data_IF_195744246142
#
_entry.id   IF_195744246142
#
_cell.length_a   1.000
_cell.length_b   1.000
_cell.length_c   1.000
_cell.angle_alpha   90.00
_cell.angle_beta   90.00
_cell.angle_gamma   90.00
#
_symmetry.space_group_name_H-M   'P 1'
#
loop_
_entity.id
_entity.type
_entity.pdbx_description
1 polymer ?
#
# COMPACT_ATOMS: atom_id res chain seq x y z
N UNK A 1 1.62 7.98 -3.24
CA UNK A 1 1.98 8.06 -4.19
C UNK A 1 1.49 6.45 -5.10
N UNK A 2 2.16 5.39 -4.48
CA UNK A 2 1.76 4.28 -5.55
C UNK A 2 0.20 3.67 -5.42
N UNK A 3 -0.25 3.92 -4.76
CA UNK A 3 -1.42 3.63 -4.67
C UNK A 3 -2.67 4.42 -5.74
N UNK A 4 -2.00 5.69 -5.63
CA UNK A 4 -2.60 6.96 -6.07
C UNK A 4 -2.95 6.54 -8.01
N UNK A 5 -1.15 6.26 -8.38
CA UNK A 5 -0.83 6.40 -9.31
C UNK A 5 -1.45 4.98 -9.97
N UNK A 6 -1.47 3.77 -9.00
CA UNK A 6 -1.97 2.30 -9.51
C UNK A 6 -3.31 2.81 -9.93
N UNK A 7 -4.13 3.56 -9.12
CA UNK A 7 -5.86 3.84 -9.43
C UNK A 7 -5.70 4.50 -11.09
N UNK A 8 -4.80 5.40 -11.19
CA UNK A 8 -5.13 6.10 -12.05
C UNK A 8 -4.87 5.57 -13.69
N UNK A 9 -3.89 4.67 -13.31
CA UNK A 9 -4.14 3.64 -14.71
C UNK A 9 -4.95 2.78 -15.10
N UNK A 10 -5.47 2.24 -13.85
CA UNK A 10 -6.74 1.34 -13.79
C UNK A 10 -7.86 1.96 -14.23
N UNK A 11 -7.70 3.31 -13.81
CA UNK A 11 -9.10 3.99 -14.76
C UNK A 11 -8.79 4.64 -16.59
N UNK A 12 -7.62 4.91 -16.67
CA UNK A 12 -7.11 5.15 -18.12
C UNK A 12 -7.63 3.63 -18.41
N UNK A 13 -7.30 2.78 -18.52
CA UNK A 13 -7.51 1.39 -18.84
C UNK A 13 -8.86 0.77 -18.92
N UNK A 14 -9.60 1.06 -17.50
CA UNK A 14 -10.85 0.96 -17.77
C UNK A 14 -11.96 1.67 -17.58
N UNK A 15 -11.78 2.60 -17.40
CA UNK A 15 -12.88 3.85 -16.68
C UNK A 15 -13.25 3.53 -15.47
N UNK A 16 -13.58 4.97 -15.53
CA UNK A 16 -13.43 5.29 -13.43
C UNK A 16 -14.94 4.67 -12.84
N UNK A 17 -16.23 3.71 -13.49
CA UNK A 17 -17.14 3.24 -13.11
C UNK A 17 -16.58 1.40 -12.78
N UNK A 18 -15.61 0.93 -13.13
CA UNK A 18 -14.87 -0.13 -12.84
C UNK A 18 -13.77 0.05 -12.32
N UNK A 19 -13.57 0.76 -11.30
CA UNK A 19 -12.06 0.95 -10.29
C UNK A 19 -13.39 1.18 -8.81
N UNK A 20 -12.92 0.57 -8.03
CA UNK A 20 -13.37 1.05 -6.42
C UNK A 20 -12.19 1.07 -5.77
N UNK A 21 -11.99 2.36 -5.07
CA UNK A 21 -11.28 3.15 -4.61
C UNK A 21 -11.80 2.22 -2.70
N UNK A 22 -10.47 1.18 -1.92
CA UNK A 22 -11.24 1.09 -0.61
C UNK A 22 -10.40 1.53 0.54
N UNK A 23 -10.87 2.38 1.38
CA UNK A 23 -9.43 2.96 1.96
C UNK A 23 -10.31 2.48 3.46
N UNK A 24 -8.85 1.99 4.48
CA UNK A 24 -8.88 0.77 5.30
C UNK A 24 -8.06 1.59 6.46
N UNK A 25 -8.79 2.64 6.56
CA UNK A 25 -7.40 3.23 8.38
C UNK A 25 -7.81 2.80 9.33
N UNK A 26 -6.55 2.58 10.38
CA UNK A 26 -6.58 1.71 11.29
C UNK A 26 -6.70 2.95 12.32
N UNK A 27 -8.04 2.54 13.18
CA UNK A 27 -8.50 3.50 13.86
C UNK A 27 -8.62 5.10 13.27
N UNK A 28 -7.83 6.45 13.64
CA UNK A 28 -7.83 7.78 13.51
C UNK A 28 -6.80 7.50 12.22
N UNK A 29 -6.97 7.68 11.32
CA UNK A 29 -5.40 8.24 10.43
C UNK A 29 -5.45 9.63 9.57
N UNK A 30 -4.48 10.48 9.76
CA UNK A 30 -4.14 11.83 9.86
C UNK A 30 -4.45 11.63 7.79
N UNK A 31 -4.00 11.00 7.17
CA UNK A 31 -3.59 11.08 5.53
C UNK A 31 -4.78 10.30 5.13
N UNK A 32 -6.25 9.77 5.55
CA UNK A 32 -7.07 9.56 5.09
C UNK A 32 -7.73 10.16 3.79
N UNK A 33 -7.59 11.64 4.32
CA UNK A 33 -8.09 13.01 3.43
C UNK A 33 -8.24 12.71 1.72
N UNK A 34 -6.51 12.22 1.83
CA UNK A 34 -5.32 12.56 0.63
C UNK A 34 -6.09 11.34 -0.24
N UNK A 35 -6.73 10.12 0.41
CA UNK A 35 -7.26 8.96 -0.64
C UNK A 35 -8.73 9.39 -0.64
N UNK A 36 -9.32 10.33 0.16
CA UNK A 36 -10.83 10.59 -0.28
C UNK A 36 -10.60 11.44 -1.31
N UNK A 37 -9.33 12.31 -1.59
CA UNK A 37 -9.26 13.58 -2.63
C UNK A 37 -8.72 12.86 -3.91
N UNK A 38 -8.22 11.78 -3.71
CA UNK A 38 -7.58 10.89 -4.86
C UNK A 38 -9.24 9.97 -5.77
N UNK A 39 -9.81 9.80 -4.89
CA UNK A 39 -10.82 8.69 -5.14
C UNK A 39 -11.52 10.18 -6.02
N UNK A 40 -12.09 11.16 -5.30
CA UNK A 40 -12.84 12.12 -5.73
C UNK A 40 -12.26 12.75 -6.91
N UNK A 41 -11.21 12.95 -7.58
CA UNK A 41 -10.49 13.65 -8.43
C UNK A 41 -10.57 12.37 -9.86
N UNK A 42 -10.23 11.05 -9.66
CA UNK A 42 -10.36 10.51 -10.43
C UNK A 42 -11.84 9.75 -10.89
N UNK A 43 -12.89 10.32 -9.74
CA UNK A 43 -14.12 10.17 -10.02
C UNK A 43 -14.27 8.72 -10.02
N UNK A 44 -13.66 8.09 -8.83
CA UNK A 44 -14.00 6.41 -8.71
C UNK A 44 -14.92 6.36 -7.45
N UNK A 45 -15.99 5.38 -7.58
CA UNK A 45 -16.29 5.19 -6.32
C UNK A 45 -15.58 4.56 -5.08
N UNK A 46 -16.32 4.59 -4.14
CA UNK A 46 -14.95 4.74 -2.74
C UNK A 46 -15.84 3.97 -2.10
N UNK A 47 -15.79 2.74 -0.84
CA UNK A 47 -15.61 2.91 0.47
C UNK A 47 -14.61 2.65 1.41
N UNK A 48 -14.99 3.16 3.06
CA UNK A 48 -14.26 3.34 3.75
C UNK A 48 -14.19 2.39 5.19
N UNK A 49 -13.61 1.17 5.25
CA UNK A 49 -13.78 0.04 6.10
C UNK A 49 -12.47 0.74 7.13
N UNK A 50 -12.69 1.08 8.38
CA UNK A 50 -11.91 0.97 9.57
C UNK A 50 -11.73 -0.41 10.35
N UNK A 51 -10.38 -0.53 10.43
CA UNK A 51 -9.84 -2.05 10.49
C UNK A 51 -9.01 -1.95 12.40
N UNK A 52 -9.64 -1.05 12.52
CA UNK A 52 -8.69 -0.58 13.70
C UNK A 52 -9.29 -1.61 15.28
N UNK A 53 -11.03 -1.71 14.73
CA UNK A 53 -11.09 -2.96 15.63
C UNK A 53 -11.19 -4.26 15.23
N UNK A 54 -10.90 -4.52 14.27
CA UNK A 54 -10.56 -5.72 14.14
C UNK A 54 -8.90 -5.97 14.50
N UNK A 55 -8.32 -5.42 14.49
CA UNK A 55 -6.74 -5.23 15.14
C UNK A 55 -6.87 -5.35 16.14
N UNK A 56 -7.28 -4.73 16.56
CA UNK A 56 -7.74 -5.03 18.55
C UNK A 56 -8.29 -6.37 18.55
N UNK A 57 -9.39 -6.21 18.46
CA UNK A 57 -9.70 -7.49 18.79
C UNK A 57 -8.88 -8.96 18.65
N UNK A 58 -8.30 -9.07 17.53
CA UNK A 58 -7.51 -10.15 17.08
C UNK A 58 -6.06 -10.28 18.15
N UNK A 59 -5.25 -9.28 17.91
CA UNK A 59 -4.38 -8.93 18.97
C UNK A 59 -5.09 -9.59 20.58
N UNK A 60 -5.70 -8.90 20.84
CA UNK A 60 -6.72 -9.29 21.97
C UNK A 60 -6.96 -10.93 22.18
N UNK A 61 -7.65 -11.61 21.12
CA UNK A 61 -7.26 -12.93 21.19
C UNK A 61 -6.24 -13.50 20.98
N UNK A 62 -5.36 -13.11 20.64
CA UNK A 62 -4.13 -13.79 20.15
C UNK A 62 -3.26 -14.01 21.69
N UNK A 63 -3.12 -12.69 22.42
CA UNK A 63 -2.51 -12.43 23.80
C UNK A 63 -3.36 -13.42 25.03
N UNK A 64 -5.04 -13.32 24.36
CA UNK A 64 -5.57 -14.50 25.77
C UNK A 64 -5.31 -16.04 25.25
N UNK A 65 -5.08 -16.61 24.02
CA UNK A 65 -4.64 -17.69 23.64
C UNK A 65 -3.27 -18.40 23.98
N UNK A 66 -2.26 -17.16 24.06
CA UNK A 66 -0.65 -17.25 24.53
C UNK A 66 -0.71 -17.53 25.81
N UNK A 67 0.88 -18.91 25.67
CA UNK A 67 1.29 -18.99 26.97
C UNK A 67 2.35 -17.87 27.71
N UNK A 68 1.91 -17.49 28.50
CA UNK A 68 2.60 -16.25 29.58
C UNK A 68 3.55 -16.17 29.40
N UNK A 69 4.32 -17.37 29.10
CA UNK A 69 5.86 -17.88 29.35
C UNK A 69 6.59 -17.59 28.09
N UNK A 70 6.16 -17.39 26.77
CA UNK A 70 6.27 -17.69 25.77
C UNK A 70 5.81 -16.42 24.58
N UNK A 71 5.14 -15.63 24.94
CA UNK A 71 4.73 -14.52 24.28
C UNK A 71 4.94 -13.27 25.24
N UNK A 72 6.40 -12.57 24.24
CA UNK A 72 6.33 -11.44 24.43
C UNK A 72 5.72 -10.47 24.52
N UNK A 73 4.97 -9.27 25.27
CA UNK A 73 4.33 -8.12 24.73
C UNK A 73 4.79 -7.97 23.63
N UNK A 74 3.54 -7.83 22.57
CA UNK A 74 3.16 -7.39 21.47
C UNK A 74 4.76 -7.28 20.42
N UNK A 75 5.50 -7.78 19.33
CA UNK A 75 6.17 -7.79 18.82
C UNK A 75 5.98 -6.64 17.65
N UNK A 76 6.93 -5.53 17.81
CA UNK A 76 7.20 -4.78 16.96
C UNK A 76 6.27 -4.98 15.31
N UNK A 77 6.76 -5.91 15.08
CA UNK A 77 6.60 -7.05 13.47
C UNK A 77 4.59 -7.16 13.39
N UNK A 78 4.10 -7.65 14.68
CA UNK A 78 2.77 -7.69 14.95
C UNK A 78 2.49 -6.33 14.48
N UNK A 79 2.47 -5.34 14.80
CA UNK A 79 2.07 -4.08 14.87
C UNK A 79 1.86 -2.91 13.22
N UNK A 80 3.15 -3.81 12.66
CA UNK A 80 3.65 -3.51 11.55
C UNK A 80 2.86 -4.57 10.30
N UNK A 81 2.92 -5.82 10.61
CA UNK A 81 2.77 -6.92 9.51
C UNK A 81 0.92 -6.79 9.90
N UNK A 82 0.27 -7.10 10.95
CA UNK A 82 -0.85 -7.62 10.54
C UNK A 82 -1.78 -6.36 10.48
N UNK A 83 -1.79 -5.43 10.25
CA UNK A 83 -2.78 -4.19 9.54
C UNK A 83 -2.14 -4.20 8.24
N UNK A 84 -1.13 -4.48 7.70
CA UNK A 84 -0.92 -4.88 5.69
C UNK A 84 -2.05 -5.99 5.66
N UNK A 85 -1.83 -7.59 6.42
CA UNK A 85 -2.61 -8.35 5.97
C UNK A 85 -4.15 -8.55 6.59
N UNK A 86 -4.51 -7.59 7.55
CA UNK A 86 -6.02 -7.46 7.24
C UNK A 86 -6.51 -6.25 6.65
N UNK A 87 -5.52 -5.16 5.94
CA UNK A 87 -6.11 -4.94 4.85
C UNK A 87 -6.40 -5.59 3.18
N UNK A 88 -5.13 -6.81 3.62
CA UNK A 88 -5.18 -7.24 2.27
C UNK A 88 -6.52 -8.78 2.83
N UNK A 89 -6.96 -9.14 3.43
CA UNK A 89 -7.81 -9.65 3.84
C UNK A 89 -9.40 -8.81 3.75
N UNK A 90 -9.11 -7.52 3.81
CA UNK A 90 -10.50 -6.96 3.61
C UNK A 90 -10.74 -6.00 2.28
N UNK A 91 -9.17 -6.54 1.36
CA UNK A 91 -9.64 -5.93 0.00
C UNK A 91 -10.25 -7.52 -0.86
N UNK A 92 -9.89 -8.32 -0.62
CA UNK A 92 -10.63 -9.76 -1.40
C UNK A 92 -11.73 -9.90 -0.91
N UNK A 93 -11.94 -9.34 1.00
CA UNK A 93 -13.82 -9.73 0.85
C UNK A 93 -14.24 -8.88 0.33
N UNK A 94 -14.43 -7.58 0.00
CA UNK A 94 -15.03 -6.32 -0.67
C UNK A 94 -14.90 -7.10 -2.52
N UNK A 95 -13.99 -7.47 -2.46
CA UNK A 95 -13.68 -8.21 -4.21
C UNK A 95 -14.55 -9.16 -4.34
N UNK A 96 -14.78 -9.85 -3.50
CA UNK A 96 -15.84 -10.66 -3.68
C UNK A 96 -17.25 -10.83 -4.13
N UNK A 97 -17.80 -9.27 -3.09
CA UNK A 97 -18.95 -8.81 -3.47
C UNK A 97 -19.47 -8.58 -4.83
N UNK A 98 -18.36 -8.60 -5.75
CA UNK A 98 -18.32 -7.73 -7.10
C UNK A 98 -17.83 -8.88 -8.39
N UNK A 99 -18.72 -9.16 -9.15
CA UNK A 99 -18.18 -10.23 -10.31
C UNK A 99 -17.04 -9.64 -11.25
N UNK A 100 -16.15 -11.05 -11.44
CA UNK A 100 -14.72 -10.45 -12.09
C UNK A 100 -13.95 -9.26 -11.54
N UNK A 101 -14.55 -8.71 -10.17
CA UNK A 101 -13.25 -8.26 -9.48
C UNK A 101 -11.90 -8.48 -9.26
N UNK A 102 -10.94 -8.10 -9.29
CA UNK A 102 -9.46 -8.08 -9.01
C UNK A 102 -8.81 -7.20 -7.84
N UNK A 103 -7.95 -7.69 -7.39
CA UNK A 103 -7.13 -7.01 -6.24
C UNK A 103 -5.89 -6.11 -6.90
N UNK A 104 -5.63 -5.07 -7.03
CA UNK A 104 -4.46 -4.43 -7.64
C UNK A 104 -3.40 -4.81 -6.35
N UNK A 105 -1.97 -5.00 -6.89
CA UNK A 105 -1.10 -4.71 -5.90
C UNK A 105 -0.30 -3.24 -6.41
N UNK A 106 0.01 -2.93 -5.42
CA UNK A 106 0.79 -1.13 -5.94
C UNK A 106 2.08 -1.17 -5.26
N UNK A 107 2.64 -2.29 -5.16
CA UNK A 107 4.22 -2.55 -5.05
C UNK A 107 4.85 -1.56 -5.95
N UNK A 108 5.80 -1.65 -6.40
CA UNK A 108 7.07 -1.09 -7.26
C UNK A 108 8.42 -2.05 -7.31
N UNK A 109 9.43 -1.54 -8.44
CA UNK A 109 10.76 -2.58 -8.29
C UNK A 109 10.80 -2.57 -7.38
N UNK A 110 11.22 -1.11 -7.13
CA UNK A 110 12.46 -0.69 -5.77
C UNK A 110 12.06 -1.72 -4.63
N UNK A 111 10.89 -1.34 -4.13
CA UNK A 111 10.24 -2.26 -2.81
C UNK A 111 10.57 -3.51 -3.40
N UNK A 112 10.07 -4.54 -4.23
CA UNK A 112 10.43 -5.32 -4.35
C UNK A 112 11.70 -5.92 -4.40
N UNK A 113 12.99 -5.09 -4.96
CA UNK A 113 14.29 -5.05 -5.37
C UNK A 113 15.00 -5.46 -3.57
N UNK A 114 13.82 -4.83 -2.93
CA UNK A 114 14.72 -5.03 -1.50
C UNK A 114 13.88 -5.77 -0.49
N UNK A 115 12.69 -6.25 -1.06
CA UNK A 115 11.98 -6.89 0.09
C UNK A 115 11.04 -6.42 0.43
N UNK A 116 11.07 -4.99 0.81
CA UNK A 116 10.20 -3.87 1.62
C UNK A 116 9.04 -4.32 1.42
N UNK A 117 8.52 -5.31 2.15
CA UNK A 117 6.79 -5.52 1.61
C UNK A 117 6.32 -6.52 3.19
N UNK A 118 5.32 -6.86 2.95
CA UNK A 118 4.52 -7.44 4.27
C UNK A 118 3.68 -8.83 3.78
N UNK A 119 4.92 -10.10 3.76
CA UNK A 119 3.96 -11.26 3.04
C UNK A 119 2.73 -11.67 3.62
N UNK A 120 1.87 -11.99 1.93
CA UNK A 120 0.23 -11.63 2.25
C UNK A 120 0.24 -11.23 2.84
N UNK A 121 0.49 -9.51 2.94
CA UNK A 121 -0.48 -8.01 2.99
C UNK A 121 -0.27 -7.26 1.80
N UNK A 122 0.47 -6.08 2.03
CA UNK A 122 0.89 -5.02 1.19
C UNK A 122 1.53 -5.84 -0.29
N UNK A 123 2.14 -6.61 -0.18
CA UNK A 123 2.51 -7.46 -1.25
C UNK A 123 1.39 -8.11 -2.17
N UNK A 124 0.38 -8.20 -1.86
CA UNK A 124 -0.83 -9.52 -2.31
C UNK A 124 -1.21 -8.67 -3.15
N UNK A 125 -2.04 -9.50 -4.55
CA UNK A 125 -2.68 -8.78 -5.85
C UNK A 125 -3.15 -9.80 -6.58
N UNK A 126 -4.00 -9.58 -7.34
CA UNK A 126 -3.99 -10.63 -8.69
C UNK A 126 -3.52 -10.05 -9.60
N UNK A 127 -2.87 -8.65 -9.82
CA UNK A 127 -1.74 -8.42 -10.80
C UNK A 127 -1.39 -6.59 -10.14
N UNK A 128 0.15 -6.56 -10.97
CA UNK A 128 0.56 -5.52 -10.28
C UNK A 128 1.47 -4.19 -11.40
N UNK A 129 0.64 -3.35 -11.36
CA UNK A 129 0.92 -2.47 -12.64
C UNK A 129 2.36 -1.16 -12.25
N UNK A 130 2.56 -1.76 -11.46
CA UNK A 130 3.87 -0.60 -11.35
C UNK A 130 5.10 -2.01 -10.70
N UNK A 131 5.56 -3.14 -10.86
CA UNK A 131 5.93 -4.17 -10.64
C UNK A 131 7.40 -4.26 -10.70
N UNK A 132 7.44 -3.32 -12.30
CA UNK A 132 8.53 -3.44 -13.34
C UNK A 132 8.66 -1.88 -13.48
N UNK A 133 8.44 -1.18 -12.82
CA UNK A 133 8.58 0.46 -12.66
C UNK A 133 10.00 0.79 -11.24
N UNK A 134 10.32 1.37 -11.24
CA UNK A 134 11.36 2.45 -9.89
C UNK A 134 10.53 3.24 -9.51
N UNK A 135 11.06 3.31 -8.17
CA UNK A 135 9.94 4.79 -7.64
C UNK A 135 10.18 5.96 -8.68
N UNK A 136 11.41 6.26 -9.23
CA UNK A 136 11.43 7.14 -10.28
C UNK A 136 10.41 7.44 -11.31
N UNK A 137 10.13 6.55 -12.20
CA UNK A 137 9.60 5.94 -12.89
C UNK A 137 8.20 6.48 -12.39
N UNK A 138 8.03 5.53 -11.70
CA UNK A 138 6.54 5.51 -11.35
C UNK A 138 5.76 7.38 -10.61
N UNK A 139 6.70 7.77 -10.03
CA UNK A 139 6.55 9.65 -10.15
C UNK A 139 6.46 10.61 -11.57
N UNK A 140 7.25 9.23 -12.33
CA UNK A 140 7.12 10.37 -14.20
C UNK A 140 5.46 9.85 -14.61
N UNK A 141 5.39 8.86 -14.26
CA UNK A 141 3.84 8.59 -14.81
C UNK A 141 2.90 9.50 -14.10
N UNK A 142 2.89 9.23 -12.81
CA UNK A 142 2.01 10.27 -11.82
C UNK A 142 2.20 11.69 -12.58
N UNK A 143 3.02 11.97 -12.88
CA UNK A 143 3.36 13.65 -13.47
C UNK A 143 2.71 13.45 -14.80
N UNK A 144 3.06 12.37 -15.90
CA UNK A 144 2.51 12.76 -16.97
C UNK A 144 1.12 12.29 -16.63
N UNK A 145 0.25 11.62 -16.40
CA UNK A 145 -1.33 11.04 -16.15
C UNK A 145 -1.89 12.62 -15.71
N UNK A 146 -1.22 13.78 -15.04
CA UNK A 146 -1.43 15.19 -14.60
C UNK A 146 -2.02 14.91 -13.45
N UNK A 147 -1.93 13.95 -12.26
CA UNK A 147 -2.22 13.76 -11.15
C UNK A 147 -1.63 15.22 -10.34
N UNK A 148 -2.57 15.24 -8.83
CA UNK A 148 -2.74 16.64 -8.30
C UNK A 148 -0.71 16.13 -7.74
N UNK A 149 -0.24 16.80 -7.68
CA UNK A 149 1.77 17.07 -7.15
C UNK A 149 1.75 16.98 -5.90
N UNK A 150 1.37 17.25 -4.94
CA UNK A 150 1.22 16.87 -3.61
C UNK A 150 0.86 15.46 -3.10
N UNK A 151 -0.12 14.89 -3.89
CA UNK A 151 -0.19 13.21 -3.61
C UNK A 151 0.28 12.14 -4.32
N UNK A 152 1.15 12.83 -5.75
CA UNK A 152 2.62 12.31 -6.15
C UNK A 152 3.54 12.15 -5.57
N UNK A 153 4.13 13.30 -5.09
CA UNK A 153 4.94 13.70 -4.69
C UNK A 153 5.31 13.38 -2.86
N UNK A 154 4.15 13.17 -2.30
CA UNK A 154 4.28 12.68 -1.00
C UNK A 154 5.19 11.86 -0.53
N UNK A 155 6.06 12.55 0.29
CA UNK A 155 7.12 11.63 1.02
C UNK A 155 6.58 9.99 1.79
N UNK A 156 7.16 9.05 0.89
CA UNK A 156 6.40 7.32 1.23
C UNK A 156 6.73 7.28 2.66
N UNK A 157 5.56 6.72 3.30
CA UNK A 157 5.37 6.54 4.61
C UNK A 157 4.05 5.07 4.71
N UNK A 158 4.42 4.63 5.90
CA UNK A 158 3.59 3.68 6.00
C UNK A 158 1.80 4.25 6.94
N UNK A 159 2.29 5.40 7.05
CA UNK A 159 1.66 6.05 8.08
C UNK A 159 1.14 5.56 9.27
N UNK A 160 2.10 4.70 9.64
CA UNK A 160 2.21 4.14 11.01
C UNK A 160 2.91 4.79 12.46
N UNK A 161 4.23 4.60 11.74
CA UNK A 161 5.57 4.99 12.21
C UNK A 161 6.05 6.16 12.66
N UNK A 162 5.52 6.68 12.04
CA UNK A 162 6.19 8.24 12.18
C UNK A 162 7.81 8.49 11.38
N UNK A 163 7.85 7.62 10.71
CA UNK A 163 8.96 7.70 9.77
C UNK A 163 8.84 7.36 8.44
N UNK A 164 9.79 7.72 7.96
CA UNK A 164 9.65 7.64 6.22
C UNK A 164 10.24 6.35 5.92
N UNK A 165 9.73 6.56 4.65
CA UNK A 165 10.48 4.20 4.49
C UNK A 165 11.69 4.55 4.02
N UNK A 166 12.56 5.58 3.63
CA UNK A 166 13.93 5.86 3.22
C UNK A 166 14.86 5.42 4.36
N UNK A 167 14.13 6.29 5.61
CA UNK A 167 14.79 6.05 7.22
C UNK A 167 14.91 5.06 7.58
N UNK A 168 13.85 3.91 7.24
CA UNK A 168 13.62 2.81 7.83
C UNK A 168 15.13 1.55 6.89
N UNK A 169 15.27 1.88 6.12
CA UNK A 169 15.72 1.08 5.42
C UNK A 169 17.32 1.62 4.50
N UNK A 170 17.56 2.54 5.40
CA UNK A 170 18.56 3.73 5.75
C UNK A 170 19.64 3.98 4.28
N UNK A 171 18.59 3.72 3.27
CA UNK A 171 19.38 4.68 2.17
C UNK A 171 18.23 5.31 1.44
N UNK A 172 18.36 6.56 -0.19
CA UNK A 172 17.50 6.85 -0.34
C UNK A 172 16.88 5.81 -1.69
N UNK A 173 15.56 6.45 -2.27
CA UNK A 173 14.95 5.46 -3.74
C UNK A 173 15.76 5.68 -4.57
N UNK A 174 16.35 7.34 -4.78
CA UNK A 174 17.02 7.58 -6.01
C UNK A 174 18.51 6.51 -5.69
N UNK A 175 19.25 6.27 -4.89
CA UNK A 175 20.05 5.72 -4.68
C UNK A 175 19.96 4.24 -5.47
N UNK A 176 18.81 3.41 -5.01
CA UNK A 176 18.26 2.19 -5.28
C UNK A 176 18.30 2.27 -6.59
N UNK A 177 17.22 3.13 -7.37
CA UNK A 177 16.85 3.36 -8.16
C UNK A 177 18.07 3.42 -9.45
N UNK A 178 19.35 3.96 -8.75
CA UNK A 178 20.44 4.00 -9.67
C UNK A 178 21.31 2.68 -9.73
N UNK A 179 21.08 2.10 -8.63
CA UNK A 179 21.95 0.75 -8.35
C UNK A 179 21.40 -0.61 -9.06
N UNK A 180 19.97 -0.30 -9.14
CA UNK A 180 19.20 -1.35 -10.07
C UNK A 180 19.46 -0.91 -11.16
N UNK A 181 19.39 0.04 -11.80
CA UNK A 181 19.90 0.73 -13.39
C UNK A 181 20.95 -0.11 -13.95
N UNK A 182 21.86 0.02 -12.93
CA UNK A 182 23.35 -0.19 -13.01
C UNK A 182 23.39 -1.83 -13.02
N UNK A 183 22.50 -2.43 -12.54
CA UNK A 183 22.75 -4.18 -12.37
C UNK A 183 22.17 -4.31 -13.77
N UNK A 184 21.22 -3.89 -14.04
CA UNK A 184 20.66 -4.24 -15.40
C UNK A 184 20.98 -3.96 -16.27
N UNK A 185 22.03 -3.09 -16.50
CA UNK A 185 22.75 -2.42 -17.45
C UNK A 185 24.07 -3.56 -17.83
N UNK A 186 24.41 -4.18 -16.75
CA UNK A 186 25.62 -5.11 -16.72
C UNK A 186 26.88 -4.05 -16.53
N UNK A 187 26.91 -3.26 -15.90
CA UNK A 187 27.83 -2.56 -15.51
C UNK A 187 28.64 -2.86 -14.06
#
# INVERSE_FOLDING_TARGET
>A
KDSTIAAALCVEALGADRVIGVMMPQGHQKDIADAIDICRFLSIPNLTINIGSTFQTLCYEIDMAGDADHMSSMEPMIKTNLPARLRMATLYAVAALYSNSRVVNTSNLSERYIGYSTKYGDGAGDFSPLSELTVREVLMIGDDLGLPYDLVHKTPSDGMSGKSDEEKIGFTYDELDKYILYVEDGL
#
